data_IF_551630696571
#
_entry.id   IF_551630696571
#
_cell.length_a   1.000
_cell.length_b   1.000
_cell.length_c   1.000
_cell.angle_alpha   90.00
_cell.angle_beta   90.00
_cell.angle_gamma   90.00
#
_symmetry.space_group_name_H-M   'P 1'
#
loop_
_entity.id
_entity.type
_entity.pdbx_description
1 polymer ?
#
# COMPACT_ATOMS: atom_id res chain seq x y z
N UNK A 1 0.08 46.33 14.69
CA UNK A 1 0.93 45.03 14.48
C UNK A 1 1.85 44.53 12.91
N UNK A 2 3.09 44.59 12.83
CA UNK A 2 3.16 44.48 11.34
C UNK A 2 3.53 43.06 11.03
N UNK A 3 2.43 42.48 9.91
CA UNK A 3 2.36 41.32 9.79
C UNK A 3 3.41 40.89 8.75
N UNK A 4 4.15 41.75 7.94
CA UNK A 4 5.03 41.91 6.98
C UNK A 4 6.43 41.00 7.90
N UNK A 5 6.57 41.69 8.70
CA UNK A 5 7.66 40.77 9.76
C UNK A 5 8.12 40.38 10.55
N UNK A 6 6.11 39.61 10.70
CA UNK A 6 6.18 38.40 11.31
C UNK A 6 6.15 37.57 10.40
N UNK A 7 5.77 38.18 9.22
CA UNK A 7 6.10 36.95 8.08
C UNK A 7 7.65 36.17 7.53
N UNK A 8 8.21 37.21 7.58
CA UNK A 8 9.56 37.28 7.43
C UNK A 8 10.41 36.14 8.31
N UNK A 9 10.00 36.60 9.75
CA UNK A 9 10.63 35.86 10.90
C UNK A 9 10.10 34.44 10.78
N UNK A 10 8.92 33.99 10.22
CA UNK A 10 8.26 32.93 9.98
C UNK A 10 8.77 32.09 9.38
N UNK A 11 9.55 32.80 8.13
CA UNK A 11 10.64 32.31 7.30
C UNK A 11 11.80 31.85 7.82
N UNK A 12 12.43 32.63 8.59
CA UNK A 12 13.43 32.31 9.69
C UNK A 12 13.59 31.24 10.99
N UNK A 13 12.44 30.42 10.84
CA UNK A 13 11.95 29.52 11.85
C UNK A 13 11.69 30.15 13.50
N UNK A 14 10.65 31.28 13.48
CA UNK A 14 10.72 31.92 14.68
C UNK A 14 9.29 31.46 15.08
N UNK A 15 8.87 30.06 15.83
CA UNK A 15 7.98 29.71 16.34
C UNK A 15 6.80 31.01 17.64
N UNK A 16 7.71 32.20 18.07
CA UNK A 16 7.27 33.20 18.75
C UNK A 16 6.53 34.37 17.53
N UNK A 17 6.91 34.28 16.22
CA UNK A 17 6.26 35.01 15.63
C UNK A 17 5.10 34.02 14.76
N UNK A 18 4.71 32.96 14.90
CA UNK A 18 3.85 32.14 14.94
C UNK A 18 2.70 32.57 15.56
N UNK A 19 2.96 32.56 17.06
CA UNK A 19 2.00 32.73 18.20
C UNK A 19 1.26 33.64 18.05
N UNK A 20 2.38 34.93 17.63
CA UNK A 20 1.62 36.45 17.23
C UNK A 20 0.50 36.71 16.15
N UNK A 21 1.07 36.12 15.48
CA UNK A 21 -0.16 35.93 14.37
C UNK A 21 -1.11 35.24 14.56
N UNK A 22 -1.13 33.82 15.29
CA UNK A 22 -2.26 33.04 15.67
C UNK A 22 -3.11 33.92 16.61
N UNK A 23 -2.40 35.25 17.99
CA UNK A 23 -3.22 35.80 18.74
C UNK A 23 -3.71 36.72 17.71
N UNK A 24 -3.01 37.63 17.08
CA UNK A 24 -3.75 38.16 16.39
C UNK A 24 -5.09 37.91 15.43
N UNK A 25 -5.26 36.84 15.45
CA UNK A 25 -7.06 36.05 15.01
C UNK A 25 -6.59 36.67 13.56
N UNK A 26 -8.65 36.83 13.16
CA UNK A 26 -9.06 37.36 11.80
C UNK A 26 -8.07 38.48 10.94
N UNK A 27 -7.18 39.27 11.95
CA UNK A 27 -6.57 40.42 10.96
C UNK A 27 -5.30 39.81 10.34
N UNK A 28 -4.74 38.85 11.00
CA UNK A 28 -4.16 37.98 10.04
C UNK A 28 -4.49 36.44 9.13
N UNK A 29 -5.05 36.85 9.38
CA UNK A 29 -5.59 36.07 7.90
C UNK A 29 -5.29 36.61 6.25
N UNK A 30 -5.79 37.51 6.43
CA UNK A 30 -5.55 37.82 4.90
C UNK A 30 -3.90 38.09 4.84
N UNK A 31 -2.88 38.47 5.81
CA UNK A 31 -1.42 38.94 5.27
C UNK A 31 -1.41 37.07 5.02
N UNK A 32 -1.51 36.07 6.12
CA UNK A 32 -0.71 34.93 5.67
C UNK A 32 -1.73 34.32 4.72
N UNK A 33 -2.25 34.08 4.30
CA UNK A 33 -2.97 33.90 3.04
C UNK A 33 -2.42 34.65 1.60
N UNK A 34 -2.36 35.74 1.89
CA UNK A 34 -1.25 36.01 0.39
C UNK A 34 -0.41 35.39 0.85
N UNK A 35 0.48 35.82 1.79
CA UNK A 35 1.97 34.82 1.70
C UNK A 35 2.03 33.20 1.04
N UNK A 36 1.07 32.40 1.55
CA UNK A 36 0.79 31.00 1.18
C UNK A 36 0.51 30.94 -0.21
N UNK A 37 -0.52 31.75 -0.65
CA UNK A 37 -0.72 31.93 -2.14
C UNK A 37 0.47 32.50 -2.75
N UNK A 38 1.52 33.14 -2.25
CA UNK A 38 2.79 33.29 -3.14
C UNK A 38 3.80 32.82 -2.99
N UNK A 39 4.19 31.68 -4.54
CA UNK A 39 4.68 30.58 -4.77
C UNK A 39 6.35 30.96 -4.73
N UNK A 40 6.61 32.21 -4.74
CA UNK A 40 8.30 33.06 -4.27
C UNK A 40 8.20 33.52 -2.44
N UNK A 41 6.95 33.02 -1.94
CA UNK A 41 6.93 33.31 -0.50
C UNK A 41 8.11 32.74 0.23
N UNK A 42 9.07 33.55 0.89
CA UNK A 42 10.23 33.11 1.80
C UNK A 42 10.05 31.96 3.03
N UNK A 43 8.50 32.18 3.68
CA UNK A 43 7.59 31.25 4.43
C UNK A 43 7.63 29.90 4.13
N UNK A 44 7.71 29.23 4.47
CA UNK A 44 7.35 27.21 4.16
C UNK A 44 5.85 27.50 4.33
N UNK A 45 5.47 26.80 3.34
CA UNK A 45 3.50 26.84 3.46
C UNK A 45 3.06 25.76 4.49
N UNK A 46 3.59 24.72 5.24
CA UNK A 46 3.23 24.01 6.05
C UNK A 46 3.05 24.87 7.55
N UNK A 47 3.83 25.70 7.56
CA UNK A 47 4.09 26.72 9.03
C UNK A 47 2.96 27.62 8.65
N UNK A 48 2.54 28.26 7.69
CA UNK A 48 1.59 29.20 6.80
C UNK A 48 0.06 28.46 7.47
N UNK A 49 0.04 27.21 6.60
CA UNK A 49 -0.86 26.37 6.87
C UNK A 49 -0.92 26.13 8.50
N UNK A 50 -0.31 25.81 9.29
CA UNK A 50 -0.24 25.50 10.86
C UNK A 50 -0.63 27.02 11.41
N UNK A 51 -0.22 28.00 11.08
CA UNK A 51 -1.03 29.14 11.27
C UNK A 51 -2.72 29.66 10.99
N UNK A 52 -3.02 29.38 9.96
CA UNK A 52 -4.23 29.00 10.04
C UNK A 52 -5.22 28.25 10.45
N UNK A 53 -4.19 27.06 10.27
CA UNK A 53 -5.65 26.10 11.49
C UNK A 53 -5.85 26.39 12.20
N UNK A 54 -4.77 27.09 13.59
CA UNK A 54 -4.73 27.50 15.02
C UNK A 54 -5.73 28.94 15.08
N UNK A 55 -5.35 29.57 13.94
CA UNK A 55 -6.87 30.91 13.72
C UNK A 55 -8.19 29.89 13.69
N UNK A 56 -8.34 28.87 12.96
CA UNK A 56 -9.64 28.27 12.80
C UNK A 56 -10.76 28.94 12.38
N UNK A 57 -12.04 29.13 12.80
CA UNK A 57 -13.16 29.20 11.62
C UNK A 57 -13.04 31.03 10.84
N UNK A 58 -12.04 31.85 11.65
CA UNK A 58 -12.05 33.22 10.74
C UNK A 58 -11.34 32.92 9.62
N UNK A 59 -10.16 31.98 9.44
CA UNK A 59 -9.68 31.74 8.03
C UNK A 59 -10.68 31.07 6.72
N UNK A 60 -11.82 30.27 7.28
CA UNK A 60 -12.81 29.85 6.63
C UNK A 60 -12.79 30.11 5.29
N UNK A 61 -14.04 31.27 5.00
CA UNK A 61 -14.14 32.18 4.10
C UNK A 61 -13.24 32.76 3.37
N UNK A 62 -11.97 33.83 3.66
CA UNK A 62 -10.58 33.75 3.08
C UNK A 62 -10.49 32.50 2.47
N UNK A 63 -10.37 31.18 2.82
CA UNK A 63 -9.70 30.05 2.03
C UNK A 63 -10.42 29.87 1.23
N UNK A 64 -11.37 29.68 1.17
CA UNK A 64 -12.74 29.38 -0.11
C UNK A 64 -12.68 29.89 -0.89
N UNK A 65 -12.57 31.61 -0.61
CA UNK A 65 -12.85 32.51 -1.66
C UNK A 65 -11.00 32.34 -2.57
N UNK A 66 -10.13 32.29 -1.72
CA UNK A 66 -8.52 32.05 -2.63
C UNK A 66 -8.32 30.49 -3.37
N UNK A 67 -9.12 29.90 -2.60
CA UNK A 67 -9.42 28.10 -3.56
C UNK A 67 -9.61 28.77 -4.53
N UNK A 68 -11.67 29.14 -4.69
CA UNK A 68 -12.19 29.59 -5.74
C UNK A 68 -10.65 30.43 -6.81
N UNK A 69 -10.13 31.44 -6.45
CA UNK A 69 -9.79 31.99 -7.28
C UNK A 69 -8.21 32.03 -7.47
N UNK A 70 -7.66 30.77 -7.27
CA UNK A 70 -6.70 29.62 -7.14
C UNK A 70 -5.81 30.08 -8.82
N UNK A 71 -4.87 31.09 -9.04
CA UNK A 71 -4.41 31.08 -10.33
C UNK A 71 -3.50 29.76 -11.14
N UNK A 72 -2.96 28.87 -10.17
CA UNK A 72 -2.01 27.57 -9.99
C UNK A 72 -2.85 26.45 -9.86
N UNK A 73 -2.27 25.76 -10.21
CA UNK A 73 -2.48 24.17 -9.41
C UNK A 73 -1.68 23.98 -7.86
N UNK A 74 -0.98 24.40 -8.24
CA UNK A 74 0.23 24.84 -6.82
C UNK A 74 -0.33 25.33 -5.82
N UNK A 75 -0.83 26.73 -5.97
CA UNK A 75 -1.75 27.29 -5.11
C UNK A 75 -2.90 26.90 -4.66
N UNK A 76 -3.97 26.37 -5.47
CA UNK A 76 -4.82 25.45 -5.22
C UNK A 76 -4.84 24.04 -4.37
N UNK A 77 -3.42 23.43 -4.53
CA UNK A 77 -2.75 22.53 -3.55
C UNK A 77 -2.55 23.18 -1.90
N UNK A 78 -2.13 24.30 -1.84
CA UNK A 78 -1.62 25.03 -0.57
C UNK A 78 -2.57 25.05 -0.01
N UNK A 79 -3.92 26.40 -0.85
CA UNK A 79 -5.05 26.22 -0.44
C UNK A 79 -5.86 25.02 0.23
N UNK A 80 -6.00 24.09 -0.77
CA UNK A 80 -7.02 23.02 -0.40
C UNK A 80 -6.46 22.68 0.70
N UNK A 81 -4.62 22.38 0.78
CA UNK A 81 -4.54 21.83 2.33
C UNK A 81 -4.72 22.84 3.28
N UNK A 82 -4.67 23.70 3.46
CA UNK A 82 -4.69 24.56 4.68
C UNK A 82 -6.28 24.41 4.71
N UNK A 83 -7.39 24.58 3.92
CA UNK A 83 -8.63 24.37 4.40
C UNK A 83 -8.63 22.47 5.01
N UNK A 84 -8.22 21.69 4.64
CA UNK A 84 -8.67 20.16 4.83
C UNK A 84 -8.20 20.30 6.43
N UNK A 85 -7.08 20.94 6.71
CA UNK A 85 -6.88 21.25 8.28
C UNK A 85 -7.64 22.04 9.17
N UNK A 86 -8.37 22.45 8.73
CA UNK A 86 -9.63 23.57 9.77
C UNK A 86 -10.75 22.76 10.79
N UNK A 87 -10.41 22.92 11.68
CA UNK A 87 -11.18 21.65 12.63
C UNK A 87 -12.51 22.71 13.04
N UNK A 88 -13.37 23.62 12.12
CA UNK A 88 -14.13 23.79 12.18
C UNK A 88 -15.97 22.83 11.87
N UNK A 89 -16.13 22.14 12.91
CA UNK A 89 -17.48 21.15 12.85
C UNK A 89 -18.73 21.82 12.53
N UNK A 90 -18.97 22.93 12.10
CA UNK A 90 -20.01 23.85 11.43
C UNK A 90 -20.62 23.37 10.33
N UNK A 91 -21.60 22.74 10.53
CA UNK A 91 -22.85 22.72 9.12
C UNK A 91 -23.26 23.80 8.27
N UNK A 92 -23.43 24.92 9.23
CA UNK A 92 -23.92 26.30 8.30
C UNK A 92 -23.05 26.92 7.63
N UNK A 93 -21.79 26.70 8.16
CA UNK A 93 -20.52 26.99 6.99
C UNK A 93 -19.78 26.37 5.78
N UNK A 94 -19.70 24.85 6.30
CA UNK A 94 -19.71 23.77 5.12
C UNK A 94 -20.66 23.89 4.41
N UNK A 95 -22.00 24.04 4.21
CA UNK A 95 -23.08 23.87 3.44
C UNK A 95 -22.49 24.30 2.10
N UNK A 96 -22.97 25.93 2.44
CA UNK A 96 -22.24 26.41 1.01
C UNK A 96 -21.08 26.15 0.41
N UNK A 97 -20.33 25.80 0.71
CA UNK A 97 -18.96 25.33 0.56
C UNK A 97 -18.94 24.17 -0.56
N UNK A 98 -19.85 23.03 0.28
CA UNK A 98 -20.33 21.92 -0.37
C UNK A 98 -20.96 22.13 -1.75
N UNK A 99 -21.57 22.88 -1.65
CA UNK A 99 -22.11 23.66 -2.94
C UNK A 99 -22.05 24.47 -3.93
N UNK A 100 -20.51 24.37 -3.88
CA UNK A 100 -19.88 25.90 -4.63
C UNK A 100 -20.20 25.68 -5.97
N UNK A 101 -19.92 26.65 -6.52
CA UNK A 101 -19.66 26.40 -8.78
C UNK A 101 -18.14 26.05 -8.46
N UNK A 102 -17.06 26.65 -8.24
CA UNK A 102 -15.98 25.79 -8.46
C UNK A 102 -15.59 24.69 -7.52
N UNK A 103 -15.59 23.60 -8.92
CA UNK A 103 -14.95 22.28 -8.10
C UNK A 103 -14.22 22.14 -7.03
N UNK A 104 -12.76 22.89 -7.57
CA UNK A 104 -12.00 23.16 -6.61
C UNK A 104 -12.08 23.26 -5.03
N UNK A 105 -13.46 23.99 -4.27
CA UNK A 105 -14.12 24.32 -3.13
C UNK A 105 -15.15 23.18 -2.92
N UNK A 106 -15.52 22.71 -3.87
CA UNK A 106 -16.44 21.25 -3.24
C UNK A 106 -15.42 20.57 -3.16
N UNK A 107 -14.64 19.83 -3.61
CA UNK A 107 -13.17 18.99 -3.41
C UNK A 107 -12.80 19.53 -2.30
N UNK A 108 -12.36 20.51 -2.34
CA UNK A 108 -11.63 21.20 -0.87
C UNK A 108 -12.21 20.94 0.51
N UNK A 109 -13.81 21.53 0.53
CA UNK A 109 -14.59 21.12 1.70
C UNK A 109 -14.84 19.12 1.83
N UNK A 110 -15.24 18.58 0.86
CA UNK A 110 -15.00 16.78 1.19
C UNK A 110 -13.80 16.49 1.69
N UNK A 111 -12.70 17.35 1.58
CA UNK A 111 -11.25 16.56 2.19
C UNK A 111 -11.33 17.45 3.70
N UNK A 112 -11.85 18.30 3.74
CA UNK A 112 -12.04 18.92 5.59
C UNK A 112 -12.67 18.18 5.85
N UNK A 113 -13.75 17.78 5.66
CA UNK A 113 -14.68 16.51 5.93
C UNK A 113 -14.18 15.33 6.07
N UNK A 114 -13.29 14.93 5.14
CA UNK A 114 -12.57 13.83 5.68
C UNK A 114 -11.77 13.72 6.95
N UNK A 115 -11.20 14.99 6.72
CA UNK A 115 -9.93 15.29 7.81
C UNK A 115 -10.97 15.63 9.54
N UNK A 116 -12.00 15.93 9.34
CA UNK A 116 -13.14 15.56 10.24
C UNK A 116 -13.20 13.82 11.00
N UNK A 117 -13.37 13.14 10.65
CA UNK A 117 -13.57 11.74 10.82
C UNK A 117 -14.58 11.29 11.10
N UNK A 118 -14.87 10.69 12.24
CA UNK A 118 -16.47 10.39 12.59
C UNK A 118 -17.40 11.69 12.74
N UNK A 119 -16.44 12.83 13.09
CA UNK A 119 -17.40 14.35 13.54
C UNK A 119 -18.35 14.68 12.52
N UNK A 120 -17.84 14.23 11.07
CA UNK A 120 -18.49 14.50 9.78
C UNK A 120 -19.61 13.50 9.75
N UNK A 121 -20.30 12.71 10.15
CA UNK A 121 -21.67 11.80 10.20
C UNK A 121 -22.61 13.45 10.02
N UNK A 122 -23.08 14.37 10.70
CA UNK A 122 -24.00 14.77 9.98
C UNK A 122 -23.79 15.69 8.79
N UNK A 123 -22.74 15.84 8.15
CA UNK A 123 -22.76 15.91 6.57
C UNK A 123 -22.93 14.52 5.65
N UNK A 124 -23.00 13.30 6.12
CA UNK A 124 -23.09 12.21 5.10
C UNK A 124 -24.22 12.79 3.91
N UNK A 125 -25.67 13.36 4.52
CA UNK A 125 -26.42 13.29 3.60
C UNK A 125 -25.74 14.23 2.24
N UNK A 126 -24.78 15.57 2.58
CA UNK A 126 -24.69 16.32 2.03
C UNK A 126 -23.33 15.68 0.96
N UNK A 127 -22.44 14.99 1.66
CA UNK A 127 -21.25 14.40 0.76
C UNK A 127 -22.11 13.46 -0.21
N UNK A 128 -23.30 12.43 0.33
CA UNK A 128 -23.69 11.37 -0.36
C UNK A 128 -24.21 11.98 -1.86
N UNK A 129 -24.69 13.63 -1.21
CA UNK A 129 -24.77 13.93 -3.28
C UNK A 129 -23.92 14.55 -4.24
N UNK A 130 -22.56 14.76 -3.66
CA UNK A 130 -21.73 14.49 -4.27
C UNK A 130 -21.22 13.60 -4.89
N UNK A 131 -21.71 12.51 -4.68
CA UNK A 131 -21.38 11.39 -5.36
C UNK A 131 -21.65 11.55 -7.22
N UNK A 132 -22.44 12.17 -7.39
CA UNK A 132 -23.26 12.32 -8.57
C UNK A 132 -22.37 13.53 -9.33
N UNK A 133 -21.41 14.82 -8.36
CA UNK A 133 -21.05 15.40 -8.93
C UNK A 133 -20.23 15.13 -10.44
N UNK A 134 -20.17 16.35 -11.41
CA UNK A 134 -19.24 16.22 -12.63
C UNK A 134 -18.39 15.78 -12.65
N UNK A 135 -17.42 16.72 -11.38
CA UNK A 135 -16.29 16.80 -11.27
C UNK A 135 -15.57 15.13 -10.52
N UNK A 136 -15.08 14.47 -10.92
CA UNK A 136 -14.09 13.37 -10.48
C UNK A 136 -13.49 13.52 -9.09
N UNK A 137 -12.82 14.70 -8.97
CA UNK A 137 -11.93 14.94 -7.60
C UNK A 137 -12.86 15.00 -6.70
N UNK A 138 -13.91 15.77 -6.98
CA UNK A 138 -14.83 16.14 -5.71
C UNK A 138 -16.17 14.81 -5.65
N UNK A 139 -16.38 13.38 -6.72
CA UNK A 139 -16.90 12.25 -6.46
C UNK A 139 -16.08 11.33 -5.18
N UNK A 140 -14.38 11.48 -5.95
CA UNK A 140 -13.47 10.95 -5.12
C UNK A 140 -13.36 10.79 -3.84
N UNK A 141 -13.12 12.57 -3.20
CA UNK A 141 -13.11 12.68 -2.12
C UNK A 141 -14.18 12.89 -1.31
N UNK A 142 -15.88 13.08 -1.70
CA UNK A 142 -16.10 12.67 -1.19
C UNK A 142 -17.14 10.89 -0.66
N UNK A 143 -16.40 10.38 -1.49
CA UNK A 143 -16.01 9.10 -1.35
C UNK A 143 -15.54 8.27 -0.33
N UNK A 144 -13.95 9.13 -0.39
CA UNK A 144 -13.08 9.02 1.05
C UNK A 144 -13.80 9.60 2.43
N UNK A 145 -14.06 10.68 1.94
CA UNK A 145 -15.00 11.62 3.08
C UNK A 145 -15.79 10.79 3.99
N UNK A 146 -16.79 10.09 3.49
CA UNK A 146 -18.11 9.05 3.72
C UNK A 146 -17.39 7.90 4.27
N UNK A 147 -15.89 7.35 3.89
CA UNK A 147 -15.01 6.05 4.21
C UNK A 147 -14.43 6.55 5.56
N UNK A 148 -13.81 7.97 6.18
CA UNK A 148 -13.59 8.08 7.21
C UNK A 148 -14.30 8.37 8.23
N UNK A 149 -15.79 8.69 7.61
CA UNK A 149 -16.92 8.69 9.04
C UNK A 149 -17.10 7.77 9.61
N UNK A 150 -16.84 6.51 8.86
CA UNK A 150 -16.32 5.15 9.36
C UNK A 150 -18.15 4.70 9.77
N UNK A 151 -18.02 3.52 10.71
CA UNK A 151 -19.32 2.42 10.40
C UNK A 151 -20.46 3.18 10.61
N UNK A 152 -20.74 4.52 11.17
CA UNK A 152 -21.65 5.13 11.35
C UNK A 152 -22.27 5.74 10.03
N UNK A 153 -21.71 5.58 8.80
CA UNK A 153 -22.12 5.99 7.64
C UNK A 153 -23.17 4.67 6.80
N UNK A 154 -23.04 3.41 7.43
CA UNK A 154 -23.48 2.30 7.14
C UNK A 154 -25.05 2.18 6.56
N UNK A 155 -25.63 2.58 7.42
CA UNK A 155 -27.09 2.66 7.31
C UNK A 155 -27.68 3.51 6.39
N UNK A 156 -26.91 4.52 5.96
CA UNK A 156 -27.19 5.60 5.15
C UNK A 156 -26.76 5.19 3.68
N UNK A 157 -25.65 4.19 4.01
CA UNK A 157 -25.13 4.03 2.07
C UNK A 157 -25.68 2.86 1.66
N UNK A 158 -26.51 1.92 2.66
CA UNK A 158 -27.59 0.75 2.45
C UNK A 158 -28.71 1.09 1.99
N UNK A 159 -29.22 2.60 2.79
CA UNK A 159 -30.82 3.12 1.69
C UNK A 159 -29.96 3.39 0.41
N UNK A 160 -29.19 4.47 0.05
CA UNK A 160 -28.44 4.93 -1.27
C UNK A 160 -28.40 3.84 -2.20
N UNK A 161 -27.52 2.35 -1.53
CA UNK A 161 -27.66 1.80 -2.77
C UNK A 161 -28.61 0.96 -3.17
N UNK A 162 -30.15 1.32 -2.21
CA UNK A 162 -31.30 0.62 -3.37
C UNK A 162 -31.70 1.57 -4.08
N UNK A 163 -31.39 3.11 -4.34
CA UNK A 163 -31.74 3.80 -5.31
C UNK A 163 -31.31 3.31 -6.64
N UNK A 164 -31.76 4.41 -7.56
CA UNK A 164 -31.16 4.58 -9.14
C UNK A 164 -29.72 5.12 -8.89
N UNK A 165 -29.30 4.99 -10.06
CA UNK A 165 -27.72 5.63 -10.54
C UNK A 165 -26.74 5.61 -10.18
N UNK A 166 -25.73 6.95 -10.42
CA UNK A 166 -24.53 6.35 -10.07
C UNK A 166 -24.01 6.57 -8.69
N UNK A 167 -25.12 6.78 -7.63
CA UNK A 167 -24.62 6.85 -5.98
C UNK A 167 -24.79 5.03 -5.66
N UNK A 168 -25.39 4.26 -6.58
CA UNK A 168 -25.43 3.01 -5.90
C UNK A 168 -24.31 2.12 -6.19
N UNK A 169 -23.07 2.99 -6.95
CA UNK A 169 -21.99 2.33 -7.29
C UNK A 169 -20.85 2.80 -5.76
N UNK A 170 -20.84 4.40 -5.92
CA UNK A 170 -19.93 4.59 -4.75
C UNK A 170 -20.09 4.43 -3.44
N UNK A 171 -21.72 4.38 -3.21
CA UNK A 171 -22.08 3.43 -1.94
C UNK A 171 -21.32 2.18 -1.88
N UNK A 172 -21.46 1.19 -2.82
CA UNK A 172 -21.01 -0.14 -2.16
C UNK A 172 -19.49 -0.08 -2.27
N UNK A 173 -18.86 0.86 -2.65
CA UNK A 173 -17.71 1.09 -2.86
C UNK A 173 -17.08 1.38 -1.53
N UNK A 174 -17.93 2.86 -0.77
CA UNK A 174 -17.70 3.04 0.38
C UNK A 174 -17.93 1.80 1.54
N UNK A 175 -19.44 1.28 1.39
CA UNK A 175 -19.67 -0.14 2.08
C UNK A 175 -18.36 -0.62 2.06
N UNK A 176 -17.81 -1.81 1.31
CA UNK A 176 -16.61 -2.44 1.69
C UNK A 176 -15.62 -1.43 1.75
N UNK A 177 -15.38 -0.33 1.75
CA UNK A 177 -14.32 0.39 2.80
C UNK A 177 -14.20 0.40 3.82
N UNK A 178 -15.36 0.25 4.89
CA UNK A 178 -15.51 0.58 6.17
C UNK A 178 -15.61 -0.74 6.59
N UNK A 179 -16.21 -1.37 6.15
CA UNK A 179 -16.57 -2.83 6.76
C UNK A 179 -16.69 -4.12 6.14
N UNK A 180 -16.10 -4.04 4.96
CA UNK A 180 -15.51 -5.10 4.04
C UNK A 180 -17.14 -5.99 3.78
N UNK A 181 -17.25 -7.72 3.66
CA UNK A 181 -18.34 -8.02 3.18
C UNK A 181 -19.30 -7.70 4.34
N UNK A 182 -18.95 -7.51 5.34
CA UNK A 182 -20.05 -7.48 6.57
C UNK A 182 -21.14 -5.96 6.59
N UNK A 183 -20.39 -5.18 5.73
CA UNK A 183 -20.88 -3.73 5.61
C UNK A 183 -22.70 -4.16 4.47
N UNK A 184 -21.77 -5.07 3.95
CA UNK A 184 -22.80 -5.80 2.72
C UNK A 184 -23.45 -6.48 3.32
N UNK A 185 -25.21 -6.25 2.73
CA UNK A 185 -26.50 -7.03 2.93
C UNK A 185 -26.49 -8.29 2.18
N UNK A 186 -27.52 -9.24 2.61
CA UNK A 186 -27.51 -10.51 1.82
C UNK A 186 -27.69 -10.24 0.09
N UNK A 187 -28.42 -9.08 0.06
CA UNK A 187 -28.46 -9.07 -1.58
C UNK A 187 -27.67 -8.61 -2.29
N UNK A 188 -26.29 -7.86 -1.31
CA UNK A 188 -25.44 -7.49 -2.30
C UNK A 188 -24.36 -8.41 -2.54
N UNK A 189 -24.26 -9.38 -1.32
CA UNK A 189 -23.14 -10.51 -1.13
C UNK A 189 -23.47 -11.17 -1.99
N UNK A 190 -24.59 -11.40 -2.14
CA UNK A 190 -24.94 -12.53 -3.69
C UNK A 190 -25.07 -12.06 -4.73
N UNK A 191 -25.57 -10.64 -5.41
CA UNK A 191 -24.90 -9.99 -6.24
C UNK A 191 -23.25 -9.62 -6.81
N UNK A 192 -22.31 -9.56 -5.81
CA UNK A 192 -20.88 -9.59 -5.90
C UNK A 192 -20.62 -11.39 -5.88
N UNK A 193 -20.85 -12.23 -5.05
CA UNK A 193 -20.87 -13.26 -5.40
C UNK A 193 -20.80 -13.96 -6.86
N UNK A 194 -21.87 -13.55 -7.65
CA UNK A 194 -22.39 -14.00 -8.63
C UNK A 194 -21.62 -13.02 -9.40
N UNK A 195 -21.03 -12.33 -10.01
CA UNK A 195 -20.05 -11.10 -10.47
C UNK A 195 -18.92 -11.81 -10.13
N UNK A 196 -18.13 -12.50 -9.45
CA UNK A 196 -16.93 -13.32 -8.91
C UNK A 196 -17.15 -14.39 -9.86
N UNK A 197 -18.02 -15.45 -9.85
CA UNK A 197 -18.42 -16.49 -10.46
C UNK A 197 -18.47 -15.77 -12.01
N UNK A 198 -18.80 -15.22 -12.41
CA UNK A 198 -18.97 -14.76 -13.92
C UNK A 198 -17.53 -14.43 -14.46
N UNK A 199 -16.70 -13.36 -13.61
CA UNK A 199 -15.63 -12.88 -13.93
C UNK A 199 -14.94 -13.79 -14.14
N UNK A 200 -14.62 -14.82 -13.10
CA UNK A 200 -13.83 -15.71 -12.63
C UNK A 200 -13.37 -16.93 -14.15
N UNK A 201 -14.91 -16.80 -14.94
CA UNK A 201 -14.98 -18.02 -15.89
C UNK A 201 -13.86 -17.76 -17.44
N UNK A 202 -13.27 -16.53 -17.35
CA UNK A 202 -12.63 -15.92 -18.56
C UNK A 202 -11.51 -14.71 -17.96
N UNK A 203 -11.40 -15.64 -16.66
CA UNK A 203 -10.21 -14.21 -16.77
C UNK A 203 -9.25 -14.20 -17.00
N UNK A 204 -8.67 -13.74 -17.56
CA UNK A 204 -6.90 -13.64 -17.72
C UNK A 204 -6.07 -13.11 -16.90
N UNK A 205 -4.90 -13.66 -16.33
CA UNK A 205 -4.16 -13.11 -15.48
C UNK A 205 -3.37 -12.00 -15.71
N UNK A 206 -3.01 -11.06 -14.86
CA UNK A 206 -2.38 -9.61 -14.67
C UNK A 206 -1.83 -9.35 -14.13
N UNK A 207 -0.64 -8.59 -14.37
CA UNK A 207 0.46 -8.16 -13.40
C UNK A 207 0.03 -7.91 -11.82
N UNK A 208 0.50 -8.35 -10.54
CA UNK A 208 0.08 -7.76 -9.47
C UNK A 208 1.31 -6.98 -9.19
N UNK A 209 0.47 -5.80 -8.19
CA UNK A 209 1.55 -4.59 -7.56
C UNK A 209 2.29 -5.83 -6.51
N UNK A 210 3.55 -5.95 -6.50
CA UNK A 210 4.02 -6.59 -5.62
C UNK A 210 4.52 -5.88 -4.45
N UNK A 211 3.68 -6.00 -3.26
CA UNK A 211 4.61 -5.33 -1.86
C UNK A 211 4.18 -6.00 -0.53
N UNK A 212 5.24 -7.00 -0.66
CA UNK A 212 4.80 -8.14 0.76
C UNK A 212 5.37 -8.56 0.41
N UNK A 213 5.12 -9.96 1.07
CA UNK A 213 5.64 -11.73 0.68
C UNK A 213 4.39 -12.36 0.58
N UNK A 214 4.69 -13.13 -0.21
CA UNK A 214 3.58 -14.41 -0.63
C UNK A 214 4.93 -15.99 -1.11
N UNK A 215 4.13 -17.50 -0.94
CA UNK A 215 5.10 -18.31 -0.99
C UNK A 215 4.24 -18.76 -2.53
N UNK A 216 5.54 -20.01 -3.21
CA UNK A 216 4.97 -20.55 -4.21
C UNK A 216 4.91 -21.82 -3.69
N UNK A 217 3.87 -23.03 -4.52
CA UNK A 217 3.93 -24.30 -3.70
C UNK A 217 3.59 -25.12 -5.27
N UNK A 218 4.37 -26.08 -5.23
CA UNK A 218 4.00 -27.03 -6.63
C UNK A 218 2.04 -27.48 -6.34
N UNK A 219 1.84 -26.89 -7.30
CA UNK A 219 0.27 -27.63 -7.52
C UNK A 219 -0.24 -29.17 -7.58
N UNK A 220 0.54 -29.92 -7.30
CA UNK A 220 0.74 -31.53 -7.96
C UNK A 220 -0.52 -31.72 -6.48
N UNK A 221 -0.28 -31.49 -5.38
CA UNK A 221 -0.67 -31.63 -4.26
C UNK A 221 -2.29 -30.89 -3.86
N UNK A 222 -2.67 -29.89 -4.96
CA UNK A 222 -4.30 -29.26 -5.09
C UNK A 222 -4.33 -28.19 -4.19
N UNK A 223 -4.86 -27.56 -4.22
CA UNK A 223 -5.94 -26.55 -3.37
C UNK A 223 -5.89 -26.76 -2.25
N UNK A 224 -6.70 -28.16 -2.28
CA UNK A 224 -6.98 -27.79 -0.92
C UNK A 224 -6.19 -28.45 0.19
N UNK A 225 -4.42 -29.09 -0.20
CA UNK A 225 -4.11 -29.25 0.68
C UNK A 225 -2.80 -28.23 1.02
N UNK A 226 -2.92 -27.03 0.58
CA UNK A 226 -2.40 -25.92 0.31
C UNK A 226 -3.13 -25.20 1.66
N UNK A 227 -4.47 -25.14 1.45
CA UNK A 227 -5.53 -24.13 2.70
C UNK A 227 -5.11 -25.16 3.79
N UNK A 228 -5.03 -26.39 3.85
CA UNK A 228 -5.07 -26.94 5.27
C UNK A 228 -3.85 -26.67 6.17
N UNK A 229 -2.54 -26.66 4.89
CA UNK A 229 -1.33 -26.34 5.82
C UNK A 229 -0.90 -25.28 6.01
N UNK A 230 -1.40 -23.63 5.53
CA UNK A 230 -1.81 -22.84 6.08
C UNK A 230 -2.35 -22.68 7.11
N UNK A 231 -3.98 -23.52 7.91
CA UNK A 231 -4.50 -23.68 8.99
C UNK A 231 -5.89 -22.65 7.91
N UNK A 232 -5.96 -22.41 7.29
CA UNK A 232 -6.99 -21.37 6.67
C UNK A 232 -8.66 -22.05 6.26
N UNK A 233 -9.38 -21.05 6.56
CA UNK A 233 -11.23 -21.24 7.09
C UNK A 233 -11.60 -20.56 6.62
N UNK A 234 -12.79 -20.59 6.61
CA UNK A 234 -13.63 -19.59 5.59
C UNK A 234 -13.73 -18.76 4.34
N UNK A 235 -13.18 -19.60 3.61
CA UNK A 235 -12.68 -19.71 1.97
C UNK A 235 -13.75 -19.51 1.08
N UNK A 236 -13.45 -18.19 0.81
CA UNK A 236 -14.36 -17.50 -0.45
C UNK A 236 -13.99 -17.72 -1.90
N UNK A 237 -14.23 -17.98 -2.88
CA UNK A 237 -13.58 -17.64 -4.66
C UNK A 237 -13.79 -15.98 -4.45
N UNK A 238 -12.84 -15.72 -5.24
CA UNK A 238 -12.20 -14.64 -5.79
C UNK A 238 -11.58 -14.78 -7.09
N UNK A 239 -11.98 -13.63 -8.02
CA UNK A 239 -10.96 -13.30 -9.30
C UNK A 239 -9.83 -12.78 -8.77
N UNK A 240 -8.61 -13.65 -9.81
CA UNK A 240 -6.96 -13.02 -9.53
C UNK A 240 -7.40 -11.63 -9.29
N UNK A 241 -7.61 -10.64 -9.91
CA UNK A 241 -7.49 -9.02 -9.44
C UNK A 241 -8.32 -8.72 -8.16
N UNK A 242 -9.60 -9.35 -7.79
CA UNK A 242 -10.39 -9.41 -6.35
C UNK A 242 -8.89 -9.74 -5.42
N UNK A 243 -8.79 -10.93 -5.43
CA UNK A 243 -7.30 -11.55 -4.54
C UNK A 243 -6.25 -10.75 -4.45
N UNK A 244 -5.68 -9.95 -5.59
CA UNK A 244 -4.24 -9.06 -5.43
C UNK A 244 -4.32 -7.88 -4.79
N UNK A 245 -5.92 -7.41 -5.12
CA UNK A 245 -6.41 -5.93 -4.60
C UNK A 245 -6.66 -6.09 -3.01
N UNK A 246 -6.92 -7.10 -2.86
CA UNK A 246 -7.57 -7.69 -1.23
C UNK A 246 -6.27 -7.50 -0.07
N UNK A 247 -4.88 -8.25 -0.83
CA UNK A 247 -3.98 -8.71 -0.40
C UNK A 247 -2.69 -7.72 -0.17
N UNK A 248 -3.08 -6.98 -1.16
CA UNK A 248 -2.50 -5.28 -1.44
C UNK A 248 -2.76 -4.39 -0.41
N UNK A 249 -4.26 -4.14 -0.31
CA UNK A 249 -4.71 -3.51 0.67
C UNK A 249 -4.55 -3.85 2.13
N UNK A 250 -4.18 -5.01 2.16
CA UNK A 250 -3.87 -5.37 3.86
C UNK A 250 -2.18 -5.39 4.27
N UNK A 251 -1.61 -5.54 3.49
CA UNK A 251 -0.06 -5.16 3.10
C UNK A 251 -0.21 -3.80 3.36
N UNK A 252 -0.49 -2.43 3.20
CA UNK A 252 -0.75 -1.15 2.92
C UNK A 252 -1.54 -0.55 4.31
N UNK A 253 -2.70 -1.32 4.66
CA UNK A 253 -3.16 -0.80 5.56
C UNK A 253 -2.64 -0.62 7.20
N UNK A 254 -1.72 0.43 7.50
CA UNK A 254 -1.10 0.60 8.38
C UNK A 254 -1.26 1.36 9.67
N UNK A 255 -2.83 1.32 9.44
CA UNK A 255 -3.96 2.31 10.35
C UNK A 255 -4.71 1.17 11.29
N UNK A 256 -4.79 0.28 11.25
CA UNK A 256 -6.13 -0.64 11.76
C UNK A 256 -5.63 -1.92 12.48
N UNK A 257 -4.61 -2.02 13.57
CA UNK A 257 -4.71 -2.98 14.58
C UNK A 257 -3.57 -3.83 14.17
N UNK A 258 -4.09 -4.75 15.50
CA UNK A 258 -2.79 -5.78 15.45
C UNK A 258 -2.68 -7.15 14.40
N UNK A 259 -4.32 -7.35 13.70
CA UNK A 259 -3.70 -8.16 12.85
C UNK A 259 -4.41 -8.19 11.14
N UNK A 260 -4.19 -6.86 10.90
CA UNK A 260 -4.55 -6.68 9.46
C UNK A 260 -3.52 -7.19 8.26
N UNK A 261 -2.44 -7.16 8.66
CA UNK A 261 -1.76 -8.35 7.50
C UNK A 261 -1.90 -9.68 7.63
N UNK A 262 -2.21 -10.68 9.26
CA UNK A 262 -2.29 -11.69 9.08
C UNK A 262 -3.54 -12.16 9.19
N UNK A 263 -4.95 -11.61 9.38
CA UNK A 263 -6.31 -11.74 9.08
C UNK A 263 -6.65 -12.57 7.94
N UNK A 264 -6.28 -12.40 6.83
CA UNK A 264 -6.90 -13.09 5.82
C UNK A 264 -5.63 -13.33 4.71
N UNK A 265 -5.57 -14.63 3.86
CA UNK A 265 -4.68 -14.55 2.87
C UNK A 265 -5.60 -14.60 1.74
N UNK A 266 -4.82 -14.60 0.58
CA UNK A 266 -5.15 -14.66 -0.98
C UNK A 266 -4.31 -16.14 -1.57
N UNK A 267 -5.23 -16.97 -1.62
CA UNK A 267 -4.67 -18.57 -2.74
C UNK A 267 -4.80 -18.32 -4.30
N UNK A 268 -4.00 -18.14 -4.89
CA UNK A 268 -4.21 -18.16 -6.77
C UNK A 268 -4.84 -19.97 -6.73
N UNK A 269 -5.29 -19.34 -7.97
CA UNK A 269 -5.83 -20.69 -8.90
C UNK A 269 -4.30 -21.39 -8.95
N UNK A 270 -4.55 -22.63 -9.72
CA UNK A 270 -2.79 -23.09 -10.28
C UNK A 270 -2.73 -21.89 -11.28
N UNK A 271 -1.41 -22.01 -11.24
CA UNK A 271 -0.44 -20.98 -12.31
C UNK A 271 0.94 -21.70 -12.66
N UNK A 272 0.79 -22.16 -13.94
CA UNK A 272 1.99 -22.84 -14.59
C UNK A 272 2.15 -23.95 -13.44
N UNK A 273 1.40 -24.77 -13.31
CA UNK A 273 1.78 -25.94 -11.64
C UNK A 273 1.80 -25.53 -10.45
N UNK A 274 2.19 -24.39 -10.22
CA UNK A 274 1.77 -23.56 -8.92
C UNK A 274 1.00 -22.89 -8.30
N UNK A 275 1.09 -22.83 -6.92
CA UNK A 275 -0.26 -22.41 -6.40
C UNK A 275 0.86 -21.33 -5.56
N UNK A 276 0.08 -19.74 -5.48
CA UNK A 276 0.69 -18.87 -4.70
C UNK A 276 0.12 -18.45 -3.70
N UNK A 277 0.48 -18.39 -2.43
CA UNK A 277 -0.12 -17.74 -1.22
C UNK A 277 -0.02 -16.42 -0.73
N UNK A 278 -0.56 -15.36 -1.23
CA UNK A 278 -0.10 -14.11 -0.93
C UNK A 278 -0.73 -13.65 1.13
N UNK A 279 0.12 -13.20 1.77
CA UNK A 279 -0.44 -12.43 2.97
C UNK A 279 0.86 -13.15 4.03
N UNK A 280 0.71 -12.98 5.17
CA UNK A 280 1.54 -12.95 6.22
C UNK A 280 0.85 -14.37 7.28
N UNK A 281 1.57 -15.47 7.56
CA UNK A 281 0.94 -16.58 8.06
C UNK A 281 0.94 -16.22 9.59
N UNK A 282 0.70 -16.07 10.24
CA UNK A 282 0.25 -16.27 12.11
C UNK A 282 1.56 -16.17 13.02
N UNK A 283 2.38 -17.62 12.45
CA UNK A 283 3.37 -17.75 12.79
C UNK A 283 4.73 -16.78 12.79
N UNK A 284 4.31 -16.12 11.69
CA UNK A 284 5.20 -15.26 10.71
C UNK A 284 5.26 -13.65 11.47
N UNK A 285 4.20 -13.17 11.47
CA UNK A 285 3.24 -11.96 12.13
C UNK A 285 3.66 -11.85 13.44
N UNK A 286 3.43 -12.30 14.05
CA UNK A 286 3.89 -12.12 15.59
C UNK A 286 5.16 -12.68 16.30
N UNK A 287 5.86 -12.97 15.12
CA UNK A 287 7.68 -12.54 16.01
C UNK A 287 8.36 -11.04 15.78
N UNK A 288 8.76 -10.92 17.05
CA UNK A 288 9.59 -9.91 17.35
C UNK A 288 10.87 -9.23 17.36
N UNK A 289 11.78 -8.45 16.02
CA UNK A 289 12.91 -8.67 15.25
C UNK A 289 13.18 -8.93 14.06
N UNK A 290 14.14 -8.46 13.19
CA UNK A 290 14.16 -8.96 12.24
C UNK A 290 14.85 -10.83 12.30
N UNK A 291 15.71 -10.45 12.99
CA UNK A 291 16.23 -12.25 13.22
C UNK A 291 14.83 -13.50 12.88
N UNK A 292 14.09 -13.00 14.31
CA UNK A 292 13.22 -13.91 14.32
C UNK A 292 12.10 -14.00 13.12
N UNK A 293 11.53 -13.20 12.00
CA UNK A 293 10.88 -12.98 11.13
C UNK A 293 11.88 -14.12 10.13
N UNK A 294 12.90 -13.53 9.96
CA UNK A 294 14.29 -14.84 9.15
C UNK A 294 13.92 -16.15 9.84
N UNK A 295 14.55 -16.42 10.88
CA UNK A 295 14.03 -17.88 11.15
C UNK A 295 12.81 -18.39 10.94
N UNK A 296 11.74 -17.53 11.49
CA UNK A 296 10.09 -17.68 11.06
C UNK A 296 10.09 -18.59 9.45
N UNK A 297 10.60 -17.60 8.73
CA UNK A 297 10.31 -17.87 7.51
C UNK A 297 10.82 -18.70 6.65
N UNK A 298 11.88 -18.95 7.46
CA UNK A 298 12.79 -20.15 6.72
C UNK A 298 12.28 -21.51 7.52
N UNK A 299 11.84 -21.80 8.81
CA UNK A 299 11.17 -22.54 9.66
C UNK A 299 9.76 -23.50 8.84
N UNK A 300 8.70 -22.00 8.55
CA UNK A 300 8.11 -22.18 8.08
C UNK A 300 8.03 -22.62 6.41
N UNK A 301 9.17 -22.79 5.69
CA UNK A 301 9.86 -22.76 4.29
C UNK A 301 9.65 -24.25 4.42
N UNK A 302 10.72 -24.57 4.74
CA UNK A 302 11.03 -25.88 5.48
C UNK A 302 9.84 -26.75 5.39
N UNK A 303 9.24 -26.29 6.48
CA UNK A 303 8.28 -27.49 6.87
C UNK A 303 7.47 -27.57 5.81
N UNK A 304 6.87 -26.85 4.56
CA UNK A 304 5.58 -26.49 3.89
C UNK A 304 6.70 -27.32 3.11
N UNK A 305 8.16 -27.15 2.02
CA UNK A 305 8.94 -28.34 1.55
C UNK A 305 8.99 -29.41 2.04
N UNK A 306 8.72 -29.94 3.14
CA UNK A 306 8.73 -31.49 3.78
C UNK A 306 7.16 -31.87 3.28
N UNK A 307 6.13 -31.05 3.19
CA UNK A 307 4.99 -31.33 2.71
C UNK A 307 4.77 -31.75 1.32
N UNK A 308 5.62 -30.52 0.44
CA UNK A 308 5.16 -30.64 -0.68
C UNK A 308 6.20 -31.34 -1.82
N UNK A 309 7.13 -31.43 -0.66
CA UNK A 309 8.47 -31.82 -1.79
C UNK A 309 9.44 -30.54 -1.91
N UNK A 310 8.77 -29.13 -2.45
CA UNK A 310 9.66 -27.75 -2.46
C UNK A 310 8.63 -26.90 -1.77
N UNK A 311 9.16 -25.75 -1.51
CA UNK A 311 8.30 -24.78 -0.72
C UNK A 311 9.39 -23.22 -1.36
N UNK A 312 8.98 -22.30 -2.08
CA UNK A 312 9.59 -21.32 -2.26
C UNK A 312 9.04 -20.07 -1.36
N UNK A 313 10.11 -19.19 -0.38
CA UNK A 313 8.89 -18.14 -0.16
C UNK A 313 9.99 -16.46 -0.85
N UNK A 314 9.48 -15.32 -1.02
CA UNK A 314 9.56 -14.49 -1.52
C UNK A 314 9.08 -13.02 -0.91
N UNK A 315 9.64 -11.86 -1.08
CA UNK A 315 9.25 -10.61 -0.31
C UNK A 315 9.95 -9.92 -1.14
N UNK A 316 9.13 -8.68 -1.06
CA UNK A 316 9.64 -7.92 -1.99
C UNK A 316 8.76 -6.17 -1.87
N UNK A 317 9.76 -5.01 -1.55
CA UNK A 317 8.94 -3.98 -1.05
C UNK A 317 8.77 -2.57 -2.33
N UNK A 318 7.71 -2.40 -2.11
CA UNK A 318 7.49 -1.44 -3.43
C UNK A 318 8.18 0.19 -3.22
N UNK A 319 8.72 0.45 -1.55
CA UNK A 319 9.02 1.71 -1.24
C UNK A 319 10.61 2.18 -1.26
N UNK A 320 11.12 0.79 -0.59
CA UNK A 320 12.60 0.94 -0.17
C UNK A 320 13.51 0.29 -1.01
N UNK A 321 13.06 -0.61 -1.91
CA UNK A 321 13.49 -1.71 -2.72
C UNK A 321 14.01 -3.03 -1.79
N UNK A 322 13.74 -3.33 -0.93
CA UNK A 322 14.02 -4.34 0.19
C UNK A 322 13.37 -5.50 -0.70
N UNK A 323 14.39 -7.01 -0.69
CA UNK A 323 13.82 -8.44 -1.44
C UNK A 323 14.75 -9.10 -0.62
N UNK A 324 13.82 -9.94 -0.62
CA UNK A 324 14.12 -10.89 0.11
C UNK A 324 13.70 -12.84 -0.55
N UNK A 325 14.42 -13.92 -0.47
CA UNK A 325 14.08 -15.32 -0.47
C UNK A 325 14.60 -16.10 0.04
N UNK A 326 13.46 -17.35 0.29
CA UNK A 326 14.01 -18.41 0.66
C UNK A 326 13.46 -19.77 0.11
N UNK A 327 14.14 -20.30 -0.29
CA UNK A 327 14.36 -21.92 -1.08
C UNK A 327 14.41 -22.80 -0.37
N UNK A 328 13.52 -23.73 0.00
CA UNK A 328 13.15 -25.83 0.78
C UNK A 328 13.24 -26.38 0.14
N UNK A 329 13.91 -27.72 0.05
CA UNK A 329 13.33 -28.75 -0.41
C UNK A 329 13.49 -30.15 0.89
N UNK A 330 12.50 -30.89 0.61
CA UNK A 330 12.33 -32.38 1.17
C UNK A 330 12.46 -31.63 2.71
N UNK A 331 12.28 -30.98 3.44
CA UNK A 331 11.94 -30.41 4.76
C UNK A 331 13.29 -29.31 4.95
N UNK A 332 13.90 -29.06 4.17
CA UNK A 332 15.42 -28.65 4.24
C UNK A 332 15.39 -26.55 3.46
N UNK A 333 15.81 -26.02 4.33
CA UNK A 333 15.99 -24.79 3.51
C UNK A 333 17.56 -25.17 2.68
N UNK A 334 17.57 -25.20 1.23
CA UNK A 334 18.49 -25.05 0.84
C UNK A 334 19.50 -23.58 0.62
N UNK A 335 18.80 -22.69 0.01
CA UNK A 335 19.00 -21.35 -0.35
C UNK A 335 18.15 -20.07 -0.01
N UNK A 336 18.44 -18.92 0.48
CA UNK A 336 18.17 -18.03 0.96
C UNK A 336 19.02 -16.78 0.86
N UNK A 337 18.51 -15.40 0.84
CA UNK A 337 18.90 -14.18 0.36
C UNK A 337 18.40 -13.41 0.71
N UNK A 338 18.86 -12.09 1.88
CA UNK A 338 17.70 -10.90 2.11
C UNK A 338 19.39 -9.98 1.92
N UNK A 339 18.38 -8.83 1.24
CA UNK A 339 19.64 -7.61 1.12
C UNK A 339 19.83 -6.64 2.37
N UNK A 340 19.17 -6.93 3.49
CA UNK A 340 19.92 -6.65 4.58
C UNK A 340 20.74 -7.71 5.69
N UNK A 341 20.55 -8.56 5.10
CA UNK A 341 21.76 -9.57 5.70
C UNK A 341 23.59 -9.93 5.16
N UNK A 342 23.33 -9.00 3.89
CA UNK A 342 24.51 -9.10 3.01
C UNK A 342 25.25 -8.31 3.91
N UNK A 343 25.53 -7.90 5.17
CA UNK A 343 26.34 -7.40 5.54
C UNK A 343 27.42 -8.80 6.20
N UNK A 344 29.18 -8.83 6.71
CA UNK A 344 29.14 -9.71 7.33
C UNK A 344 28.72 -9.94 8.88
N UNK A 345 28.37 -9.91 9.94
CA UNK A 345 28.09 -10.09 11.23
C UNK A 345 29.20 -9.06 11.89
N UNK A 346 28.68 -7.68 12.54
CA UNK A 346 29.38 -6.44 13.37
C UNK A 346 30.28 -7.25 14.28
N UNK A 347 31.12 -7.83 14.42
CA UNK A 347 32.20 -7.95 15.37
C UNK A 347 32.52 -6.64 16.02
N UNK A 348 31.70 -6.15 16.90
CA UNK A 348 32.49 -5.21 18.05
C UNK A 348 31.42 -4.29 18.22
N UNK A 349 30.56 -4.64 19.47
CA UNK A 349 30.09 -3.39 20.21
C UNK A 349 30.87 -2.24 20.42
N UNK A 350 31.02 -1.03 19.70
CA UNK A 350 31.37 0.01 20.22
C UNK A 350 30.65 1.24 19.43
N UNK A 351 30.15 1.99 19.75
CA UNK A 351 29.58 3.41 19.28
C UNK A 351 30.58 3.94 18.87
N UNK A 352 30.46 5.04 17.60
CA UNK A 352 31.12 6.04 17.09
C UNK A 352 32.24 5.49 16.20
N UNK A 353 32.31 4.68 14.86
CA UNK A 353 33.18 5.20 14.24
C UNK A 353 32.23 3.92 12.79
N UNK A 354 32.19 5.00 11.47
CA UNK A 354 31.56 3.99 10.24
C UNK A 354 33.33 3.86 9.49
N UNK A 355 33.40 2.30 9.29
CA UNK A 355 33.83 1.92 8.21
C UNK A 355 33.50 2.17 6.64
N UNK A 356 34.21 3.05 5.83
CA UNK A 356 34.08 2.84 4.17
C UNK A 356 33.59 1.86 3.88
N UNK A 357 33.83 1.80 2.36
CA UNK A 357 33.35 0.20 1.54
C UNK A 357 34.27 -0.48 1.40
N UNK A 358 34.19 -2.01 1.78
CA UNK A 358 35.56 -3.17 0.73
C UNK A 358 34.24 -4.07 0.54
N UNK A 359 34.66 -4.72 -0.77
CA UNK A 359 34.19 -6.02 -0.81
C UNK A 359 34.05 -6.99 0.02
N UNK A 360 32.92 -7.60 -0.29
CA UNK A 360 32.90 -9.38 -0.79
C UNK A 360 31.63 -9.60 -1.30
N UNK A 361 30.50 -9.64 -2.08
CA UNK A 361 29.87 -10.82 -2.71
C UNK A 361 29.60 -10.77 -4.25
N UNK A 362 30.99 -11.44 -4.58
CA UNK A 362 30.66 -11.67 -5.88
C UNK A 362 30.84 -13.36 -6.13
N UNK A 363 30.42 -14.46 -5.95
CA UNK A 363 30.21 -15.21 -6.53
C UNK A 363 29.27 -16.29 -7.65
N UNK A 364 29.08 -15.88 -8.67
CA UNK A 364 28.70 -17.04 -9.37
C UNK A 364 27.43 -17.50 -9.84
N UNK A 365 26.51 -16.57 -10.98
CA UNK A 365 24.91 -16.62 -11.43
C UNK A 365 24.99 -18.51 -12.00
N UNK A 366 25.68 -19.60 -12.22
CA UNK A 366 25.93 -20.52 -13.10
C UNK A 366 25.29 -22.09 -12.66
N UNK A 367 24.86 -21.97 -11.20
CA UNK A 367 24.21 -23.01 -10.47
C UNK A 367 22.75 -22.93 -10.71
N UNK A 368 21.98 -21.85 -11.05
CA UNK A 368 20.84 -22.34 -10.41
C UNK A 368 19.52 -22.76 -11.53
N UNK A 369 20.31 -23.62 -12.49
CA UNK A 369 19.79 -24.57 -13.19
C UNK A 369 19.19 -26.15 -11.89
N UNK A 370 17.80 -26.27 -11.99
CA UNK A 370 17.38 -27.74 -10.93
C UNK A 370 18.06 -28.82 -12.01
N UNK A 371 19.04 -29.86 -11.38
CA UNK A 371 19.51 -30.84 -11.68
C UNK A 371 18.87 -31.79 -12.73
N UNK A 372 17.52 -31.57 -13.17
CA UNK A 372 16.31 -32.59 -13.55
C UNK A 372 16.56 -32.65 -15.27
N UNK A 373 17.17 -31.93 -15.34
CA UNK A 373 17.49 -31.91 -17.15
C UNK A 373 18.61 -32.15 -18.11
N UNK A 374 19.27 -33.22 -17.95
CA UNK A 374 20.30 -33.51 -18.64
C UNK A 374 21.75 -33.22 -18.94
N UNK A 375 22.49 -33.88 -19.38
CA UNK A 375 23.57 -34.91 -19.32
C UNK A 375 25.26 -34.53 -19.37
N UNK A 376 25.95 -35.52 -18.53
CA UNK A 376 27.14 -35.10 -18.14
C UNK A 376 28.17 -34.92 -19.35
N UNK A 377 29.29 -33.87 -18.78
CA UNK A 377 30.59 -33.32 -19.69
C UNK A 377 30.37 -32.28 -20.23
N UNK A 378 30.36 -30.80 -19.50
CA UNK A 378 30.81 -29.56 -19.73
C UNK A 378 31.11 -29.05 -19.13
N UNK A 379 31.90 -28.34 -18.27
CA UNK A 379 33.18 -27.66 -18.79
C UNK A 379 34.23 -28.47 -17.68
N UNK A 380 35.29 -28.78 -18.36
CA UNK A 380 36.64 -28.49 -17.92
C UNK A 380 37.64 -27.27 -18.33
N UNK A 381 38.20 -26.73 -17.94
CA UNK A 381 39.18 -25.38 -18.13
C UNK A 381 38.58 -24.37 -17.78
N UNK A 382 39.51 -23.44 -16.68
CA UNK A 382 40.75 -22.33 -16.50
C UNK A 382 40.90 -21.76 -15.28
N UNK A 383 42.09 -22.26 -14.86
CA UNK A 383 42.65 -21.74 -13.99
C UNK A 383 43.72 -20.47 -14.51
N UNK A 384 43.66 -19.18 -13.98
CA UNK A 384 44.96 -18.35 -14.14
C UNK A 384 44.65 -17.14 -13.17
N UNK A 385 45.65 -17.15 -12.02
CA UNK A 385 46.58 -16.49 -11.22
C UNK A 385 46.27 -14.49 -10.94
N UNK A 386 46.48 -14.53 -9.72
CA UNK A 386 47.51 -13.81 -9.19
C UNK A 386 47.51 -12.06 -9.25
N UNK A 387 47.65 -11.52 -8.33
CA UNK A 387 47.89 -9.96 -8.30
C UNK A 387 47.57 -8.79 -9.06
N UNK A 388 46.59 -8.07 -8.13
CA UNK A 388 46.76 -7.03 -7.28
C UNK A 388 46.62 -5.72 -8.59
N UNK A 389 45.59 -5.12 -9.03
CA UNK A 389 45.48 -3.62 -9.28
C UNK A 389 43.85 -3.72 -8.49
N UNK A 390 43.47 -2.54 -7.82
CA UNK A 390 42.21 -2.72 -7.02
C UNK A 390 40.47 -2.76 -8.50
N UNK A 391 39.97 -3.99 -8.24
CA UNK A 391 39.05 -4.14 -8.71
C UNK A 391 37.69 -3.46 -8.74
N UNK A 392 37.61 -2.64 -7.94
CA UNK A 392 37.00 -1.43 -7.44
C UNK A 392 36.54 -0.37 -8.55
N UNK A 393 37.84 0.41 -8.64
CA UNK A 393 37.89 1.28 -10.41
C UNK A 393 37.67 0.68 -11.52
N UNK A 394 37.56 -0.62 -11.72
CA UNK A 394 37.19 -1.14 -13.31
C UNK A 394 36.23 -1.75 -13.33
N UNK A 395 35.01 -1.49 -12.34
CA UNK A 395 33.59 -2.14 -12.15
C UNK A 395 32.88 -1.05 -12.85
N UNK A 396 32.78 0.34 -12.36
CA UNK A 396 32.23 1.71 -12.54
C UNK A 396 32.57 1.81 -14.05
N UNK A 397 33.52 1.85 -14.99
CA UNK A 397 33.71 1.94 -16.73
C UNK A 397 33.13 0.89 -17.31
N UNK A 398 32.71 -0.37 -16.42
CA UNK A 398 32.70 -2.13 -17.17
C UNK A 398 30.98 -2.22 -17.27
N UNK A 399 30.51 -1.38 -16.35
CA UNK A 399 28.77 -1.78 -15.90
C UNK A 399 28.01 -0.89 -17.00
N UNK A 400 28.33 0.19 -17.50
CA UNK A 400 27.58 1.36 -17.84
C UNK A 400 27.42 0.48 -19.76
N UNK A 401 28.17 0.07 -20.05
CA UNK A 401 28.02 0.07 -21.53
C UNK A 401 27.44 -1.02 -21.90
N UNK A 402 26.83 -2.36 -20.51
CA UNK A 402 26.51 -3.58 -21.25
C UNK A 402 24.99 -4.10 -20.35
N UNK A 403 24.87 -2.88 -19.45
CA UNK A 403 23.05 -3.02 -18.76
C UNK A 403 23.22 -4.59 -18.21
N UNK A 404 23.81 -4.73 -17.30
CA UNK A 404 23.63 -5.97 -15.92
C UNK A 404 23.45 -5.75 -14.39
N UNK A 405 22.37 -6.07 -13.98
CA UNK A 405 21.79 -5.91 -12.58
C UNK A 405 22.34 -6.19 -11.50
N UNK A 406 22.52 -5.59 -10.66
CA UNK A 406 23.15 -5.56 -9.59
C UNK A 406 22.58 -6.31 -8.05
N UNK A 407 21.13 -6.78 -7.93
CA UNK A 407 20.74 -7.61 -7.03
C UNK A 407 20.09 -9.08 -7.43
N UNK A 408 20.02 -9.93 -6.80
CA UNK A 408 18.88 -11.39 -7.10
C UNK A 408 17.34 -10.89 -6.36
N UNK A 409 17.08 -9.91 -7.32
CA UNK A 409 15.47 -9.96 -7.26
C UNK A 409 14.47 -10.81 -6.85
N UNK A 410 13.45 -11.22 -5.82
CA UNK A 410 13.04 -12.37 -5.65
C UNK A 410 11.94 -12.23 -6.77
N UNK A 411 11.71 -11.46 -7.52
CA UNK A 411 10.58 -11.58 -8.90
C UNK A 411 11.74 -12.62 -9.56
N UNK A 412 12.68 -11.89 -10.03
CA UNK A 412 13.79 -12.66 -10.75
C UNK A 412 13.96 -13.88 -10.95
N UNK A 413 14.55 -14.64 -8.87
CA UNK A 413 14.33 -16.14 -8.78
C UNK A 413 12.88 -16.28 -9.27
N UNK A 414 11.62 -16.01 -8.65
CA UNK A 414 11.01 -16.46 -9.07
C UNK A 414 10.40 -16.64 -10.39
N UNK A 415 10.72 -15.63 -11.60
CA UNK A 415 10.55 -15.93 -12.35
C UNK A 415 11.14 -17.37 -13.18
N UNK A 416 12.17 -17.48 -12.49
CA UNK A 416 13.08 -18.71 -13.02
C UNK A 416 12.45 -20.16 -12.30
N UNK A 417 12.12 -20.30 -11.09
CA UNK A 417 12.21 -21.52 -10.45
C UNK A 417 10.77 -21.60 -9.75
N UNK A 418 9.53 -20.83 -10.27
CA UNK A 418 8.28 -20.94 -10.06
C UNK A 418 7.28 -19.64 -11.23
N UNK A 419 7.12 -18.69 -10.52
CA UNK A 419 6.18 -17.84 -11.27
C UNK A 419 5.88 -16.93 -10.41
N UNK A 420 6.26 -15.48 -11.03
CA UNK A 420 6.72 -14.23 -11.06
C UNK A 420 4.93 -13.93 -11.22
N UNK A 421 4.89 -13.14 -9.47
CA UNK A 421 3.04 -12.71 -9.93
C UNK A 421 3.49 -11.14 -10.62
N UNK A 422 4.20 -10.60 -10.79
CA UNK A 422 4.43 -8.99 -11.41
C UNK A 422 4.80 -8.83 -13.05
N UNK A 423 4.80 -11.03 -13.45
CA UNK A 423 4.79 -10.91 -14.78
C UNK A 423 3.65 -11.50 -15.41
N UNK A 424 2.79 -12.11 -14.58
CA UNK A 424 1.31 -12.69 -15.05
C UNK A 424 0.93 -12.44 -16.05
N UNK A 425 0.41 -13.04 -17.17
CA UNK A 425 0.34 -12.53 -18.53
C UNK A 425 -0.91 -13.62 -19.62
N UNK A 426 -1.18 -13.50 -20.64
CA UNK A 426 -1.71 -14.85 -21.48
C UNK A 426 -1.59 -15.62 -21.55
N UNK A 427 -0.26 -15.79 -21.15
CA UNK A 427 0.52 -17.13 -21.61
C UNK A 427 0.62 -18.22 -20.86
N UNK A 428 0.10 -17.62 -18.77
CA UNK A 428 0.44 -18.24 -18.00
C UNK A 428 -1.14 -19.50 -18.31
N UNK A 429 -1.11 -20.68 -17.89
CA UNK A 429 -1.83 -21.21 -18.02
C UNK A 429 -2.49 -21.56 -16.77
N UNK A 430 -3.65 -21.35 -16.59
CA UNK A 430 -4.98 -21.01 -15.30
C UNK A 430 -5.93 -22.28 -14.54
N UNK A 431 -5.45 -22.81 -13.97
CA UNK A 431 -6.48 -24.06 -13.59
C UNK A 431 -7.22 -23.96 -12.17
N UNK A 432 -8.70 -23.85 -12.08
CA UNK A 432 -9.29 -23.73 -10.82
C UNK A 432 -9.42 -22.16 -10.41
N UNK A 433 -9.60 -21.82 -9.14
CA UNK A 433 -10.20 -20.44 -8.92
C UNK A 433 -9.71 -19.30 -8.02
N UNK A 434 -9.56 -19.00 -7.65
CA UNK A 434 -8.41 -17.79 -6.64
C UNK A 434 -9.33 -18.33 -5.55
N UNK A 435 -9.08 -17.96 -4.41
CA UNK A 435 -9.87 -17.76 -2.86
C UNK A 435 -9.25 -16.91 -1.56
N UNK A 436 -10.14 -16.30 -1.40
CA UNK A 436 -9.76 -15.38 0.27
C UNK A 436 -10.24 -16.41 1.13
N UNK A 437 -9.01 -16.58 1.94
CA UNK A 437 -9.27 -17.39 3.61
C UNK A 437 -9.19 -17.02 4.53
N UNK A 438 -9.28 -17.11 5.49
CA UNK A 438 -8.66 -16.24 7.23
C UNK A 438 -8.14 -17.41 7.82
N UNK A 439 -7.35 -16.56 8.36
CA UNK A 439 -6.30 -17.41 9.25
C UNK A 439 -6.97 -17.52 10.72
N UNK A 440 -6.18 -18.11 11.87
CA UNK A 440 -6.60 -18.32 13.10
C UNK A 440 -6.73 -16.89 13.57
N UNK A 441 -5.94 -15.61 13.02
CA UNK A 441 -5.86 -13.91 13.06
C UNK A 441 -7.28 -13.72 13.08
N UNK A 442 -7.52 -14.15 11.89
CA UNK A 442 -9.06 -13.42 11.25
C UNK A 442 -10.81 -13.95 11.68
N UNK A 443 -10.63 -14.98 12.27
CA UNK A 443 -11.25 -16.20 12.59
C UNK A 443 -12.69 -15.33 13.55
N UNK A 444 -13.42 -15.49 13.27
CA UNK A 444 -14.69 -15.11 14.39
C UNK A 444 -14.00 -13.40 14.66
N UNK A 445 -13.52 -12.50 13.65
CA UNK A 445 -13.51 -11.56 14.09
C UNK A 445 -13.86 -10.50 12.68
N UNK A 446 -14.50 -8.91 12.63
CA UNK A 446 -15.47 -8.49 11.64
C UNK A 446 -14.69 -8.33 10.93
N UNK A 447 -14.83 -8.69 9.16
CA UNK A 447 -14.18 -8.80 8.15
C UNK A 447 -13.51 -7.23 8.03
N UNK A 448 -12.17 -7.82 7.72
CA UNK A 448 -11.29 -6.76 7.10
C UNK A 448 -11.79 -5.76 6.17
N UNK A 449 -11.58 -4.65 6.50
CA UNK A 449 -12.52 -3.65 5.14
C UNK A 449 -11.28 -4.13 4.40
N UNK A 450 -11.70 -3.64 2.90
CA UNK A 450 -10.97 -3.73 2.16
C UNK A 450 -11.17 -3.57 0.75
N UNK A 451 -10.63 -2.71 -0.43
CA UNK A 451 -10.97 -2.22 -1.58
C UNK A 451 -11.44 -3.94 -2.43
N UNK A 452 -12.62 -4.00 -2.25
CA UNK A 452 -13.51 -4.67 -2.94
C UNK A 452 -13.69 -3.99 -4.42
N UNK A 453 -13.02 -4.05 -5.18
CA UNK A 453 -12.67 -3.78 -6.87
C UNK A 453 -13.61 -4.18 -7.49
N UNK A 454 -14.88 -4.30 -7.35
CA UNK A 454 -16.17 -5.19 -8.00
C UNK A 454 -16.21 -4.22 -9.39
#
# INVERSE_FOLDING_TARGET
MNFDALLDRVAADDPAAEQALVEAGAPAVGPVLRALCDESSPAPSHRLITVLERIGEPAFAPLVTALAAAPTAEVARRCSAAFAFLDVPDKAIYLPALRHRSPAVRAGAANALQQLKAKAEPFLPDLITLFEDPDHDVRQRAVWACGAVGPAAIPVLRAVRRGPGRRRREALTVLADIGGRDALDAADQHAVNRLIEVKALGETPAPMHLCGSWYAIPAAAGQQAVLEAFELTEVRPVTMRLGASAWNNDHHNWNLGEHDSCSRMYVTPMLNGWTLVFGTVPAVAHVDGEQAFRDAVRAHCAWLSGRFGIAHWYGASCGDGWTAWCLAEDGVVTDCYDIFESGPPDDDDDEDDLPGPDESAIRYYDDLVPRTARPAGCYEQLCIDGFGVSAADRSEEVRHPYNLPDHAHATEVATRLSVNPGALGPDITVTGRGVLALTSCGTGRPSTPGALRI
#
